data_IF_126330345615
#
_entry.id   IF_126330345615
#
_cell.length_a   1.000
_cell.length_b   1.000
_cell.length_c   1.000
_cell.angle_alpha   90.00
_cell.angle_beta   90.00
_cell.angle_gamma   90.00
#
_symmetry.space_group_name_H-M   'P 1'
#
loop_
_entity.id
_entity.type
_entity.pdbx_description
1 polymer ?
#
# COMPACT_ATOMS: atom_id res chain seq x y z
N UNK A 1 18.27 -6.34 13.86
CA UNK A 1 18.62 -7.04 13.42
C UNK A 1 18.13 -8.19 13.27
N UNK A 2 17.27 -8.30 12.09
CA UNK A 2 16.61 -9.77 11.95
C UNK A 2 17.38 -10.63 11.75
N UNK A 3 18.34 -11.91 12.20
CA UNK A 3 18.54 -12.99 11.95
C UNK A 3 17.92 -13.15 10.81
N UNK A 4 18.55 -13.66 9.80
CA UNK A 4 17.82 -14.47 8.20
C UNK A 4 17.30 -16.02 8.84
N UNK A 5 16.28 -16.13 9.17
CA UNK A 5 15.54 -17.60 9.29
C UNK A 5 15.58 -18.49 8.81
N UNK A 6 15.74 -18.20 7.49
CA UNK A 6 15.65 -19.20 6.03
C UNK A 6 16.05 -18.58 4.83
N UNK A 7 16.51 -19.67 4.13
CA UNK A 7 16.72 -19.96 2.74
C UNK A 7 16.21 -18.73 1.87
N UNK A 8 16.70 -18.18 1.14
CA UNK A 8 16.00 -17.01 0.41
C UNK A 8 15.68 -17.61 -0.91
N UNK A 9 14.79 -16.90 -1.73
CA UNK A 9 14.14 -17.64 -2.99
C UNK A 9 15.32 -17.11 -4.18
N UNK A 10 16.06 -18.02 -4.65
CA UNK A 10 17.07 -17.08 -6.00
C UNK A 10 16.65 -16.31 -6.83
N UNK A 11 15.15 -17.02 -7.51
CA UNK A 11 14.48 -16.40 -8.16
C UNK A 11 14.06 -14.64 -7.85
N UNK A 12 13.62 -14.67 -6.39
CA UNK A 12 13.36 -13.13 -5.89
C UNK A 12 14.03 -12.19 -6.19
N UNK A 13 15.27 -13.11 -6.08
CA UNK A 13 16.69 -11.72 -5.38
C UNK A 13 16.78 -10.77 -6.91
N UNK A 14 16.14 -10.82 -7.93
CA UNK A 14 16.65 -10.03 -9.09
C UNK A 14 14.85 -9.15 -9.37
N UNK A 15 14.06 -9.42 -8.35
CA UNK A 15 12.60 -8.65 -8.24
C UNK A 15 12.35 -7.70 -7.23
N UNK A 16 12.57 -6.71 -7.78
CA UNK A 16 12.50 -5.41 -6.38
C UNK A 16 10.67 -5.31 -5.72
N UNK A 17 11.02 -4.46 -4.97
CA UNK A 17 10.39 -4.37 -3.88
C UNK A 17 8.82 -3.59 -4.60
N UNK A 18 9.65 -2.42 -5.52
CA UNK A 18 8.57 -2.26 -6.70
C UNK A 18 7.47 -2.98 -7.51
N UNK A 19 8.54 -3.66 -8.06
CA UNK A 19 7.86 -5.32 -8.77
C UNK A 19 6.90 -5.81 -8.21
N UNK A 20 7.16 -6.35 -6.85
CA UNK A 20 6.48 -7.54 -6.09
C UNK A 20 4.79 -6.38 -5.62
N UNK A 21 5.03 -5.06 -5.29
CA UNK A 21 3.74 -4.30 -4.95
C UNK A 21 3.07 -3.97 -6.82
N UNK A 22 3.82 -3.97 -7.28
CA UNK A 22 2.97 -3.32 -9.22
C UNK A 22 2.15 -4.99 -9.37
N UNK A 23 3.06 -5.76 -9.41
CA UNK A 23 2.33 -7.55 -9.43
C UNK A 23 1.22 -7.45 -8.33
N UNK A 24 1.01 -6.90 -7.35
CA UNK A 24 -0.36 -6.94 -6.15
C UNK A 24 -1.57 -5.72 -7.51
N UNK A 25 -0.73 -5.17 -7.46
CA UNK A 25 -1.95 -3.68 -8.15
C UNK A 25 -2.52 -4.49 -9.25
N UNK A 26 -1.96 -5.24 -10.34
CA UNK A 26 -2.65 -5.73 -11.29
C UNK A 26 -2.92 -7.13 -11.22
N UNK A 27 -2.81 -7.75 -9.42
CA UNK A 27 -4.05 -8.78 -9.34
C UNK A 27 -5.05 -8.25 -8.93
N UNK A 28 -4.90 -6.91 -8.19
CA UNK A 28 -5.95 -6.40 -7.70
C UNK A 28 -7.02 -5.93 -8.82
N UNK A 29 -6.56 -5.02 -9.58
CA UNK A 29 -7.11 -5.05 -11.28
C UNK A 29 -8.06 -6.00 -11.78
N UNK A 30 -7.22 -7.41 -11.89
CA UNK A 30 -8.09 -8.37 -12.08
C UNK A 30 -9.27 -9.31 -11.76
N UNK A 31 -8.94 -9.22 -10.12
CA UNK A 31 -9.66 -9.59 -9.31
C UNK A 31 -10.92 -8.79 -9.21
N UNK A 32 -10.97 -7.65 -9.15
CA UNK A 32 -11.77 -6.98 -8.40
C UNK A 32 -12.99 -6.87 -8.97
N UNK A 33 -13.16 -6.64 -10.62
CA UNK A 33 -14.35 -6.93 -11.21
C UNK A 33 -15.79 -8.01 -10.69
N UNK A 34 -14.90 -9.17 -9.91
CA UNK A 34 -15.30 -10.18 -9.80
C UNK A 34 -15.46 -10.46 -8.30
N UNK A 35 -14.89 -9.12 -7.70
CA UNK A 35 -15.15 -9.10 -5.71
C UNK A 35 -16.63 -8.65 -5.60
N UNK A 36 -17.13 -7.51 -6.85
CA UNK A 36 -18.43 -6.96 -6.37
C UNK A 36 -19.64 -7.53 -6.44
N UNK A 37 -19.82 -8.73 -7.68
CA UNK A 37 -21.05 -9.14 -7.59
C UNK A 37 -20.99 -10.22 -6.66
N UNK A 38 -20.52 -10.85 -5.49
CA UNK A 38 -21.20 -11.60 -4.36
C UNK A 38 -22.48 -10.94 -3.91
N UNK A 39 -23.52 -11.09 -4.46
CA UNK A 39 -24.74 -11.25 -3.30
C UNK A 39 -24.66 -11.54 -2.68
N UNK A 40 -24.20 -11.46 -1.49
CA UNK A 40 -24.33 -12.07 -0.14
C UNK A 40 -24.93 -10.53 0.87
N UNK A 41 -25.82 -10.75 1.30
CA UNK A 41 -26.49 -10.07 2.04
C UNK A 41 -25.20 -9.51 3.41
N UNK A 42 -25.51 -8.27 3.43
CA UNK A 42 -24.14 -7.87 4.48
C UNK A 42 -22.94 -8.23 5.04
N UNK A 43 -22.12 -9.02 3.73
CA UNK A 43 -21.16 -9.67 2.93
C UNK A 43 -20.23 -8.34 2.50
N UNK A 44 -19.21 -7.60 2.46
CA UNK A 44 -17.87 -6.89 2.33
C UNK A 44 -16.61 -8.26 1.84
N UNK A 45 -16.77 -8.29 0.42
CA UNK A 45 -16.02 -9.41 0.08
C UNK A 45 -14.69 -8.70 -0.53
N UNK A 46 -14.98 -7.45 -0.12
CA UNK A 46 -13.56 -6.78 -0.58
C UNK A 46 -12.30 -6.92 0.88
N UNK A 47 -12.82 -6.40 1.73
CA UNK A 47 -11.56 -6.75 3.19
C UNK A 47 -11.47 -7.86 3.16
N UNK A 48 -12.06 -8.94 3.36
CA UNK A 48 -12.38 -10.38 3.34
C UNK A 48 -11.13 -11.36 2.84
N UNK A 49 -10.69 -10.38 1.60
CA UNK A 49 -10.43 -11.18 0.46
C UNK A 49 -9.09 -10.33 0.34
N UNK A 50 -9.12 -8.70 0.01
CA UNK A 50 -7.65 -8.47 -0.22
C UNK A 50 -6.70 -8.14 0.96
N UNK A 51 -7.31 -8.19 2.40
CA UNK A 51 -6.57 -7.82 3.66
C UNK A 51 -5.04 -9.60 3.62
N UNK A 52 -6.05 -10.72 3.56
CA UNK A 52 -4.98 -11.34 3.37
C UNK A 52 -3.97 -11.92 2.17
N UNK A 53 -5.20 -11.49 0.97
CA UNK A 53 -4.13 -11.81 -0.44
C UNK A 53 -2.98 -10.57 -0.45
N UNK A 54 -2.92 -9.19 0.06
CA UNK A 54 -1.79 -8.29 0.17
C UNK A 54 -1.03 -9.56 1.33
N UNK A 55 -1.20 -9.79 2.15
CA UNK A 55 -0.24 -10.34 3.39
C UNK A 55 0.52 -11.45 2.40
N UNK A 56 -0.35 -12.27 1.81
CA UNK A 56 0.34 -13.71 0.64
C UNK A 56 1.04 -13.25 -0.93
N UNK A 57 0.50 -12.31 -0.77
CA UNK A 57 1.47 -11.77 -2.61
C UNK A 57 2.32 -10.37 -2.36
N UNK A 58 2.57 -9.84 -1.15
CA UNK A 58 3.46 -9.06 -0.59
C UNK A 58 4.34 -9.46 0.46
N UNK A 59 3.77 -9.35 1.59
CA UNK A 59 4.85 -9.78 2.79
C UNK A 59 5.42 -11.06 2.63
N UNK A 60 4.58 -12.25 1.94
CA UNK A 60 5.66 -13.70 1.80
C UNK A 60 6.52 -13.17 0.86
N UNK A 61 6.55 -12.76 -0.18
CA UNK A 61 6.77 -12.31 -0.75
C UNK A 61 8.09 -11.54 -0.83
N UNK A 62 8.48 -10.67 0.15
CA UNK A 62 9.72 -10.09 1.03
C UNK A 62 9.81 -11.01 2.19
N UNK A 63 9.45 -11.88 3.13
CA UNK A 63 9.12 -13.07 3.89
C UNK A 63 10.63 -14.09 3.13
N UNK A 64 10.54 -14.31 1.73
CA UNK A 64 11.13 -15.00 1.17
C UNK A 64 12.72 -14.40 0.18
N UNK A 65 12.18 -13.02 -0.25
CA UNK A 65 12.97 -12.68 -0.60
C UNK A 65 14.26 -11.84 0.38
N UNK A 66 13.89 -11.63 1.72
CA UNK A 66 14.63 -11.29 2.80
C UNK A 66 14.99 -12.06 4.00
N UNK A 67 15.01 -13.50 3.29
CA UNK A 67 14.77 -14.67 4.30
C UNK A 67 14.54 -14.52 5.68
N UNK A 68 13.62 -13.46 6.24
CA UNK A 68 13.23 -13.18 7.38
C UNK A 68 12.06 -13.74 7.56
N UNK A 69 10.73 -14.29 8.47
CA UNK A 69 9.94 -14.66 9.37
C UNK A 69 9.09 -13.58 9.29
N UNK A 70 8.00 -13.33 8.60
CA UNK A 70 7.21 -12.27 9.34
C UNK A 70 5.60 -12.63 9.36
N UNK A 71 5.00 -12.25 10.55
CA UNK A 71 3.84 -12.46 10.78
C UNK A 71 2.82 -11.40 10.46
N UNK A 72 1.31 -11.80 10.36
CA UNK A 72 0.13 -10.32 10.59
C UNK A 72 0.49 -9.14 11.83
N UNK A 73 1.70 -10.16 12.81
CA UNK A 73 1.12 -8.58 13.78
C UNK A 73 2.80 -8.06 13.30
N UNK A 74 3.56 -8.61 12.80
CA UNK A 74 4.32 -8.05 12.28
C UNK A 74 4.74 -6.78 11.86
N UNK A 75 3.64 -6.57 10.40
CA UNK A 75 3.36 -6.02 9.44
C UNK A 75 2.42 -5.27 9.56
N UNK A 76 2.02 -4.09 8.90
CA UNK A 76 1.01 -3.29 8.24
C UNK A 76 0.16 -3.68 7.45
N UNK A 77 -1.04 -4.06 8.26
CA UNK A 77 -2.16 -4.31 7.21
C UNK A 77 -2.90 -3.17 5.90
N UNK A 78 -3.21 -4.22 4.91
CA UNK A 78 -3.51 -3.40 3.83
C UNK A 78 -4.92 -2.36 4.19
N UNK A 79 -4.96 -1.28 3.60
CA UNK A 79 -5.98 -0.13 3.96
C UNK A 79 -6.11 0.27 5.70
N UNK A 80 -5.04 -0.31 6.70
CA UNK A 80 -5.11 0.13 7.83
C UNK A 80 -4.38 1.24 7.97
N UNK A 81 -4.95 2.51 9.14
CA UNK A 81 -3.61 3.13 9.94
C UNK A 81 -3.19 2.58 10.93
N UNK A 82 -1.30 2.96 11.37
CA UNK A 82 -1.23 2.54 12.63
C UNK A 82 -1.22 3.80 13.24
N UNK A 83 -1.32 4.02 14.57
CA UNK A 83 -1.13 4.80 15.77
C UNK A 83 0.80 4.98 15.50
N UNK A 84 1.83 4.09 15.40
CA UNK A 84 2.81 4.30 14.51
C UNK A 84 3.25 3.78 14.01
N UNK A 85 4.04 3.62 13.02
CA UNK A 85 4.98 2.55 12.27
C UNK A 85 6.42 2.47 12.49
N UNK A 86 6.51 2.58 13.79
CA UNK A 86 7.83 2.44 14.34
C UNK A 86 7.67 0.70 15.14
N UNK A 87 8.65 -0.30 15.16
CA UNK A 87 8.50 -1.06 15.13
C UNK A 87 7.13 -1.95 14.50
N UNK A 88 6.91 -2.03 13.27
CA UNK A 88 6.17 -2.59 12.55
C UNK A 88 6.44 -2.65 11.17
N UNK A 89 6.85 -3.69 10.30
CA UNK A 89 7.28 -4.20 8.77
C UNK A 89 6.37 -3.38 7.76
N UNK A 90 6.71 -2.15 7.35
CA UNK A 90 6.07 -1.57 6.45
C UNK A 90 6.36 -1.50 5.21
N UNK A 91 5.91 -0.52 3.92
CA UNK A 91 6.23 -0.30 2.90
C UNK A 91 6.54 1.34 3.05
N UNK A 92 7.36 1.71 2.20
CA UNK A 92 7.69 3.22 1.91
C UNK A 92 7.46 3.92 0.41
N UNK A 93 7.55 4.91 0.60
CA UNK A 93 7.14 5.22 -1.04
C UNK A 93 7.77 6.29 -1.06
N UNK A 94 8.72 6.35 -2.14
CA UNK A 94 9.57 7.12 -2.64
C UNK A 94 9.47 8.00 -3.91
N UNK A 95 9.27 9.28 -3.62
CA UNK A 95 9.11 9.76 -5.13
C UNK A 95 10.21 10.06 -6.01
N UNK A 96 10.02 9.45 -7.41
CA UNK A 96 10.79 9.64 -8.77
C UNK A 96 11.35 10.83 -9.55
N UNK A 97 9.97 11.75 -9.04
CA UNK A 97 10.11 12.82 -9.33
C UNK A 97 10.16 14.38 -8.95
N UNK A 98 10.71 15.54 -9.06
CA UNK A 98 10.98 16.96 -8.94
C UNK A 98 9.32 17.12 -8.61
N UNK A 99 8.58 16.79 -9.15
CA UNK A 99 7.02 17.30 -8.82
C UNK A 99 6.26 16.16 -9.02
N UNK A 100 5.38 16.01 -7.98
CA UNK A 100 4.18 15.02 -8.12
C UNK A 100 2.42 15.31 -8.52
N UNK A 101 2.29 15.28 -9.55
CA UNK A 101 0.78 15.18 -8.91
C UNK A 101 0.06 14.20 -7.81
N UNK A 102 -0.75 14.88 -7.38
CA UNK A 102 -1.03 14.64 -5.50
C UNK A 102 -2.40 14.64 -5.51
N UNK A 103 -3.33 14.04 -5.09
CA UNK A 103 -4.88 14.03 -4.74
C UNK A 103 -5.19 14.21 -2.97
N UNK A 104 -5.51 15.33 -3.54
CA UNK A 104 -5.52 15.61 -1.53
C UNK A 104 -6.78 16.65 -1.55
N UNK A 105 -7.95 16.15 -0.55
CA UNK A 105 -8.83 17.55 -0.32
C UNK A 105 -9.63 17.47 -1.58
N UNK A 106 -10.20 16.36 -2.54
CA UNK A 106 -10.75 16.05 -3.97
C UNK A 106 -10.34 16.94 -4.71
N UNK A 107 -9.04 17.55 -4.74
CA UNK A 107 -8.24 18.58 -6.04
C UNK A 107 -6.82 17.33 -6.04
N UNK A 108 -6.73 17.82 -7.70
CA UNK A 108 -5.52 16.99 -8.02
C UNK A 108 -4.39 18.59 -7.78
N UNK A 109 -3.31 19.00 -6.90
CA UNK A 109 -2.69 19.56 -6.60
C UNK A 109 -1.51 19.46 -6.88
N UNK A 110 -0.08 20.16 -7.85
CA UNK A 110 1.45 19.68 -8.19
C UNK A 110 2.19 19.78 -7.11
N UNK A 111 2.54 19.09 -6.16
CA UNK A 111 3.51 19.03 -4.88
C UNK A 111 5.02 19.02 -5.26
N UNK A 112 6.00 19.64 -5.01
CA UNK A 112 7.60 19.57 -4.97
C UNK A 112 7.81 18.39 -4.04
N UNK A 113 8.76 17.64 -4.10
CA UNK A 113 9.28 16.49 -3.41
C UNK A 113 9.73 17.41 -2.21
N UNK A 114 10.72 18.41 -2.36
CA UNK A 114 10.72 18.77 -1.23
C UNK A 114 9.86 19.07 0.44
N UNK A 115 8.64 18.95 -0.64
CA UNK A 115 6.91 19.39 0.70
C UNK A 115 7.31 18.09 1.02
N UNK A 116 7.94 17.11 1.41
CA UNK A 116 8.09 16.08 1.95
C UNK A 116 9.17 15.78 2.90
N UNK A 117 9.70 17.12 2.76
CA UNK A 117 11.20 16.62 3.84
C UNK A 117 10.97 16.65 5.21
N UNK A 118 11.86 15.41 5.94
CA UNK A 118 11.17 15.11 7.09
C UNK A 118 10.10 14.42 7.65
N UNK A 119 9.55 13.66 6.41
CA UNK A 119 8.16 12.63 6.79
C UNK A 119 8.66 11.54 5.99
N UNK A 120 7.80 10.45 6.35
CA UNK A 120 7.80 9.49 5.75
C UNK A 120 6.59 9.11 4.76
N UNK A 121 6.56 8.71 3.57
CA UNK A 121 5.42 8.60 2.87
C UNK A 121 5.01 6.80 3.17
N UNK A 122 3.68 6.46 3.60
CA UNK A 122 3.85 5.11 4.08
C UNK A 122 2.71 4.81 2.90
N UNK A 123 2.66 3.40 2.32
CA UNK A 123 2.25 2.84 1.62
C UNK A 123 1.15 2.13 1.98
N UNK A 124 -0.24 2.69 2.39
CA UNK A 124 -1.43 2.26 2.90
C UNK A 124 -2.19 1.00 1.73
N UNK A 125 -2.56 2.00 0.74
CA UNK A 125 -3.52 0.76 -0.04
C UNK A 125 -3.03 1.34 -1.50
N UNK A 126 -3.65 0.91 -2.79
CA UNK A 126 -3.96 0.85 -3.97
C UNK A 126 -5.37 1.22 -4.34
N UNK A 127 -5.64 2.46 -4.75
CA UNK A 127 -6.80 2.81 -5.44
C UNK A 127 -6.76 4.24 -6.03
N UNK A 128 -8.08 4.75 -6.32
CA UNK A 128 -8.00 6.40 -7.04
C UNK A 128 -8.76 7.62 -6.27
N UNK A 129 -8.55 7.25 -4.65
CA UNK A 129 -9.27 8.07 -4.07
C UNK A 129 -10.56 8.64 -4.41
N UNK A 130 -11.38 8.21 -6.03
CA UNK A 130 -12.47 8.92 -6.12
C UNK A 130 -13.83 8.16 -6.24
N UNK A 131 -13.32 6.42 -6.64
CA UNK A 131 -13.89 5.68 -6.25
C UNK A 131 -13.80 4.95 -5.25
N UNK A 132 -15.27 4.46 -4.22
CA UNK A 132 -15.35 3.85 -3.10
C UNK A 132 -14.93 2.47 -2.81
N UNK A 133 -14.34 1.48 -2.99
CA UNK A 133 -13.72 0.25 -3.05
C UNK A 133 -15.33 -0.69 -2.03
N UNK A 134 -15.69 -0.23 -1.46
CA UNK A 134 -16.68 -0.58 -0.80
C UNK A 134 -18.03 0.11 -0.32
N UNK A 135 -19.12 -0.71 0.07
CA UNK A 135 -20.64 -0.22 -0.07
C UNK A 135 -21.32 -0.15 -1.03
N UNK A 136 -21.32 -1.54 -1.59
CA UNK A 136 -22.66 -1.70 -2.31
C UNK A 136 -22.44 -1.00 -3.62
N UNK A 137 -21.49 -0.36 -4.32
CA UNK A 137 -21.08 -0.08 -5.62
C UNK A 137 -21.48 -1.31 -6.84
N UNK A 138 -22.36 -0.56 -7.37
CA UNK A 138 -22.90 -1.36 -9.06
C UNK A 138 -21.82 -2.10 -9.97
N UNK A 139 -21.88 -2.78 -10.42
CA UNK A 139 -21.18 -3.38 -11.38
C UNK A 139 -20.27 -2.58 -12.85
N UNK A 140 -21.28 -1.66 -12.96
CA UNK A 140 -20.60 -0.60 -13.86
C UNK A 140 -19.90 0.40 -13.63
N UNK A 141 -20.00 0.75 -12.04
CA UNK A 141 -19.35 1.61 -11.57
C UNK A 141 -17.84 0.66 -10.85
N UNK A 142 -18.14 -0.80 -10.82
CA UNK A 142 -16.92 -1.49 -10.13
C UNK A 142 -15.74 -1.22 -11.20
N UNK A 143 -16.11 -1.11 -12.56
CA UNK A 143 -14.82 -0.48 -13.71
C UNK A 143 -14.58 0.73 -14.16
N UNK A 144 -14.89 1.31 -13.54
CA UNK A 144 -14.23 2.50 -12.87
C UNK A 144 -12.98 2.65 -11.90
N UNK A 145 -12.90 1.64 -11.38
CA UNK A 145 -12.39 1.42 -10.54
C UNK A 145 -10.91 1.18 -10.73
N UNK A 146 -9.77 1.60 -10.20
CA UNK A 146 -8.72 2.14 -10.63
C UNK A 146 -7.23 1.48 -9.30
N UNK A 147 -6.84 0.93 -9.77
CA UNK A 147 -5.53 0.77 -8.75
C UNK A 147 -4.29 1.25 -8.96
N UNK A 148 -4.16 2.33 -9.41
CA UNK A 148 -3.01 2.49 -10.41
C UNK A 148 -2.66 3.92 -9.88
N UNK A 149 -3.31 4.72 -8.49
CA UNK A 149 -2.78 5.28 -7.63
C UNK A 149 -2.62 4.50 -6.28
N UNK A 150 -1.19 4.92 -5.33
CA UNK A 150 -1.46 4.96 -4.00
C UNK A 150 -2.01 5.45 -3.20
N UNK A 151 -2.72 5.17 -2.67
CA UNK A 151 -2.99 6.14 -0.74
C UNK A 151 -2.09 6.35 -0.04
N UNK A 152 -1.11 6.84 0.18
CA UNK A 152 -0.23 7.38 1.16
C UNK A 152 -0.51 7.97 2.37
N UNK A 153 0.25 7.56 3.70
CA UNK A 153 -0.13 8.27 4.56
C UNK A 153 1.20 8.80 5.33
N UNK A 154 1.10 10.19 5.37
CA UNK A 154 2.29 10.96 5.43
C UNK A 154 2.29 10.98 7.35
N UNK A 155 3.71 10.62 7.60
CA UNK A 155 4.21 10.72 8.94
C UNK A 155 5.20 11.19 9.49
N UNK A 156 5.83 11.61 10.78
CA UNK A 156 6.46 11.98 11.41
C UNK A 156 7.98 10.89 11.25
N UNK A 157 8.97 11.20 10.38
CA UNK A 157 10.31 10.60 10.50
C UNK A 157 10.87 10.24 11.79
N UNK A 158 10.81 11.33 12.80
CA UNK A 158 11.48 11.03 14.34
C UNK A 158 10.13 10.08 14.97
N UNK A 159 9.18 9.98 14.64
CA UNK A 159 7.98 9.46 15.43
C UNK A 159 7.50 8.40 14.65
N UNK A 160 7.49 8.00 13.22
CA UNK A 160 6.79 7.08 12.60
C UNK A 160 4.95 7.67 13.35
N UNK A 161 5.05 8.58 13.20
CA UNK A 161 3.60 8.88 13.99
C UNK A 161 2.94 10.16 13.01
N UNK A 162 1.46 10.31 12.65
CA UNK A 162 1.07 11.47 12.48
C UNK A 162 1.33 12.29 13.07
N UNK A 163 1.46 13.59 12.37
CA UNK A 163 1.73 15.02 12.55
C UNK A 163 0.19 15.71 13.26
N UNK A 164 0.10 15.41 14.21
CA UNK A 164 -1.04 16.16 14.63
C UNK A 164 -3.03 15.51 14.10
N UNK A 165 -3.48 16.69 14.01
CA UNK A 165 -5.20 15.94 13.73
C UNK A 165 -5.25 15.80 12.48
N UNK A 166 -4.12 16.52 11.15
CA UNK A 166 -4.29 16.31 9.65
C UNK A 166 -4.16 14.73 9.11
N UNK A 167 -5.01 14.33 9.17
CA UNK A 167 -5.21 12.94 8.66
C UNK A 167 -5.20 13.30 6.86
N UNK A 168 -3.72 13.76 6.56
CA UNK A 168 -3.13 13.84 5.23
C UNK A 168 -2.70 13.07 4.81
N UNK A 169 -3.95 11.55 4.40
CA UNK A 169 -3.83 10.75 3.35
C UNK A 169 -3.84 11.21 1.81
N UNK A 170 -2.69 11.18 0.89
CA UNK A 170 -3.06 11.74 -0.09
C UNK A 170 -2.95 10.35 -1.48
N UNK A 171 -2.97 10.45 -2.76
CA UNK A 171 -2.88 9.42 -3.43
C UNK A 171 -2.04 10.07 -4.99
N UNK A 172 -0.90 9.54 -5.02
CA UNK A 172 0.01 9.35 -6.19
C UNK A 172 0.10 8.75 -7.37
N UNK A 173 0.08 8.69 -8.24
CA UNK A 173 0.33 7.71 -9.29
C UNK A 173 1.55 6.74 -8.92
N UNK A 174 0.99 5.36 -8.95
CA UNK A 174 1.78 4.37 -8.60
C UNK A 174 3.42 4.48 -9.40
N UNK A 175 3.01 4.70 -10.55
CA UNK A 175 4.41 4.63 -11.62
C UNK A 175 5.58 6.07 -11.46
N UNK A 176 5.24 7.04 -10.41
CA UNK A 176 5.42 8.19 -9.82
C UNK A 176 6.19 7.86 -8.32
N UNK A 177 6.36 6.35 -8.28
CA UNK A 177 7.14 6.12 -6.75
C UNK A 177 8.06 4.85 -7.40
N UNK A 178 8.53 4.61 -6.57
CA UNK A 178 9.77 3.65 -5.90
C UNK A 178 8.66 3.01 -4.59
N UNK A 179 9.23 1.56 -4.42
CA UNK A 179 8.79 0.94 -3.29
C UNK A 179 9.58 0.17 -2.38
N UNK A 180 9.70 0.80 -1.25
CA UNK A 180 10.80 -0.15 -0.33
C UNK A 180 10.09 -0.89 0.87
N UNK A 181 10.37 -1.71 0.98
CA UNK A 181 10.10 -2.95 2.30
C UNK A 181 11.17 -2.37 3.24
N UNK A 182 10.33 -2.20 4.41
CA UNK A 182 11.02 -1.24 5.62
C UNK A 182 10.69 -2.59 6.49
N UNK A 183 12.24 -3.68 6.76
CA UNK A 183 11.69 -4.55 8.02
C UNK A 183 12.30 -3.99 9.68
N UNK A 184 11.67 -3.49 10.40
CA UNK A 184 11.48 -2.73 11.05
C UNK A 184 11.20 -3.82 12.36
N UNK A 185 12.13 -3.49 13.51
CA UNK A 185 11.91 -4.41 14.88
C UNK A 185 11.20 -3.48 16.24
#
# INVERSE_FOLDING_TARGET
>A
MKLINHGVEDDLSYVTDTEILINFSNALNSLYPYLIPINAFAYDAWDDIVVPLFYEMVYQSFSYKYGITLTPKDVHAYEFTLSSYHGKCHIECYPIKESLAVFTNFEWVNVSKEHFEGTLLIFKSFGDGINFLTGGIKKEQAAQVHFNYVEIEIVSEETGSKRGNEFETIYIPAKDLDFVFIADD
#
